data_IF_234149393334
#
_entry.id   IF_234149393334
#
_cell.length_a   1.000
_cell.length_b   1.000
_cell.length_c   1.000
_cell.angle_alpha   90.00
_cell.angle_beta   90.00
_cell.angle_gamma   90.00
#
_symmetry.space_group_name_H-M   'P 1'
#
loop_
_entity.id
_entity.type
_entity.pdbx_description
1 polymer ?
#
# COMPACT_ATOMS: atom_id res chain seq x y z
N UNK A 1 9.89 -33.57 12.11
CA UNK A 1 9.33 -33.44 11.16
C UNK A 1 9.28 -31.73 11.17
N UNK A 2 10.37 -31.48 10.33
CA UNK A 2 10.38 -29.82 10.86
C UNK A 2 9.13 -29.18 9.39
N UNK A 3 8.34 -28.29 9.30
CA UNK A 3 7.28 -27.89 8.78
C UNK A 3 8.44 -26.71 8.44
N UNK A 4 8.62 -26.73 7.24
CA UNK A 4 9.16 -25.45 6.57
C UNK A 4 8.36 -24.76 5.93
N UNK A 5 8.21 -23.61 6.83
CA UNK A 5 6.75 -22.50 6.42
C UNK A 5 8.10 -22.06 5.38
N UNK A 6 7.61 -22.27 4.46
CA UNK A 6 7.66 -20.96 3.29
C UNK A 6 6.52 -19.71 3.24
N UNK A 7 6.87 -19.12 3.92
CA UNK A 7 6.53 -17.63 3.98
C UNK A 7 6.60 -17.12 2.80
N UNK A 8 5.60 -17.58 1.23
CA UNK A 8 5.99 -17.41 -0.06
C UNK A 8 4.98 -15.71 0.15
N UNK A 9 6.17 -15.24 -0.39
CA UNK A 9 6.32 -13.84 -0.70
C UNK A 9 5.35 -13.53 -1.81
N UNK A 10 4.90 -14.48 -2.30
CA UNK A 10 3.59 -14.14 -3.10
C UNK A 10 2.22 -14.61 -2.81
N UNK A 11 2.10 -15.25 -1.25
CA UNK A 11 0.90 -14.95 -1.24
C UNK A 11 0.26 -14.02 -0.70
N UNK A 12 1.20 -13.06 -0.02
CA UNK A 12 1.02 -11.42 0.23
C UNK A 12 0.90 -10.28 -0.71
N UNK A 13 1.54 -10.37 -2.13
CA UNK A 13 1.44 -9.69 -3.52
C UNK A 13 -0.11 -10.32 -3.90
N UNK A 14 -0.47 -11.67 -3.75
CA UNK A 14 -1.55 -12.01 -4.18
C UNK A 14 -3.34 -11.86 -3.34
N UNK A 15 -3.12 -12.03 -2.41
CA UNK A 15 -3.82 -11.36 -1.30
C UNK A 15 -4.40 -9.84 -1.34
N UNK A 16 -2.59 -8.88 -1.20
CA UNK A 16 -2.98 -7.43 -1.67
C UNK A 16 -3.27 -7.37 -3.10
N UNK A 17 -3.16 -7.75 -3.76
CA UNK A 17 -3.68 -7.49 -5.31
C UNK A 17 -5.47 -8.40 -5.25
N UNK A 18 -5.98 -9.13 -4.36
CA UNK A 18 -7.24 -9.83 -4.25
C UNK A 18 -7.88 -8.68 -3.45
N UNK A 19 -7.48 -7.98 -2.60
CA UNK A 19 -8.15 -7.19 -1.99
C UNK A 19 -8.24 -5.69 -2.68
N UNK A 20 -7.15 -5.51 -3.32
CA UNK A 20 -7.21 -4.44 -4.57
C UNK A 20 -8.30 -4.68 -5.70
N UNK A 21 -8.91 -6.04 -5.89
CA UNK A 21 -9.97 -5.93 -6.47
C UNK A 21 -11.01 -5.88 -5.95
N UNK A 22 -10.83 -5.91 -4.97
CA UNK A 22 -12.40 -5.39 -3.82
C UNK A 22 -12.49 -4.53 -2.91
N UNK A 23 -11.70 -3.32 -2.98
CA UNK A 23 -11.39 -2.10 -2.61
C UNK A 23 -12.31 -1.29 -3.00
N UNK A 24 -14.04 -1.44 -3.19
CA UNK A 24 -14.98 -0.81 -3.22
C UNK A 24 -15.31 0.87 -3.50
N UNK A 25 -15.19 1.28 -4.75
CA UNK A 25 -15.33 2.84 -4.89
C UNK A 25 -14.58 4.19 -3.78
N UNK A 26 -13.92 4.42 -5.12
CA UNK A 26 -13.06 5.77 -4.87
C UNK A 26 -11.63 5.68 -4.81
N UNK A 27 -11.23 5.80 -5.75
CA UNK A 27 -9.60 6.36 -5.65
C UNK A 27 -8.48 5.16 -5.09
N UNK A 28 -8.27 3.90 -6.02
CA UNK A 28 -7.82 3.27 -5.90
C UNK A 28 -6.23 2.76 -5.02
N UNK A 29 -5.93 4.04 -5.31
CA UNK A 29 -4.14 4.74 -4.66
C UNK A 29 -4.37 5.12 -3.54
N UNK A 30 -5.68 5.80 -3.09
CA UNK A 30 -5.70 6.48 -1.96
C UNK A 30 -6.15 5.24 -1.05
N UNK A 31 -6.81 3.87 -0.96
CA UNK A 31 -7.27 2.92 -0.63
C UNK A 31 -6.12 1.91 -0.45
N UNK A 32 -5.07 2.04 -1.42
CA UNK A 32 -3.45 1.33 -1.22
C UNK A 32 -2.68 2.13 -0.48
N UNK A 33 -3.13 3.70 -0.26
CA UNK A 33 -2.18 4.12 0.96
C UNK A 33 -2.89 3.74 2.46
N UNK A 34 -4.19 3.80 2.78
CA UNK A 34 -4.63 3.43 3.93
C UNK A 34 -4.53 2.32 4.00
N UNK A 35 -4.55 1.12 3.39
CA UNK A 35 -4.39 -0.23 3.12
C UNK A 35 -2.71 -0.71 4.22
N UNK A 36 -1.71 0.32 3.23
CA UNK A 36 -0.51 0.49 3.72
C UNK A 36 -0.33 0.50 5.05
N UNK A 37 -0.95 2.14 5.39
CA UNK A 37 -0.70 2.62 6.82
C UNK A 37 -1.72 1.63 7.69
N UNK A 38 -2.79 1.46 7.69
CA UNK A 38 -3.36 -0.02 8.39
C UNK A 38 -2.66 -0.71 8.80
N UNK A 39 -1.76 -1.51 7.71
CA UNK A 39 -0.65 -2.67 8.08
C UNK A 39 0.31 -1.95 9.05
N UNK A 40 1.17 -1.19 8.89
CA UNK A 40 2.11 -0.71 9.29
C UNK A 40 1.79 -0.58 10.88
N UNK A 41 0.42 -0.04 11.25
CA UNK A 41 -0.13 0.07 12.51
C UNK A 41 -0.57 -1.29 13.16
N UNK A 42 -0.68 -2.59 12.06
CA UNK A 42 -1.13 -3.48 12.65
C UNK A 42 0.27 -4.58 13.04
N UNK A 43 1.55 -4.17 12.00
CA UNK A 43 3.07 -4.91 12.37
C UNK A 43 3.30 -3.88 14.02
N UNK A 44 3.12 -2.73 14.49
CA UNK A 44 3.33 -2.39 15.31
C UNK A 44 2.90 -3.26 16.71
N UNK A 45 1.47 -3.43 16.93
CA UNK A 45 0.41 -3.99 17.20
C UNK A 45 0.93 -5.30 17.53
N UNK A 46 1.98 -6.05 16.63
CA UNK A 46 2.12 -7.00 16.29
C UNK A 46 4.04 -7.63 17.18
N UNK A 47 4.45 -6.25 17.29
CA UNK A 47 5.49 -6.27 17.71
C UNK A 47 5.41 -5.89 19.40
N UNK A 48 4.53 -5.24 20.06
CA UNK A 48 4.09 -4.95 21.30
C UNK A 48 3.32 -6.40 21.74
N UNK A 49 2.64 -7.38 21.13
CA UNK A 49 2.35 -9.10 21.39
C UNK A 49 3.76 -9.82 21.63
N UNK A 50 4.55 -9.46 20.78
CA UNK A 50 5.74 -9.96 20.92
C UNK A 50 7.11 -10.15 22.11
N UNK A 51 7.28 -8.73 22.00
CA UNK A 51 8.00 -7.70 23.88
C UNK A 51 7.39 -8.36 24.78
N UNK A 52 5.89 -8.13 25.05
CA UNK A 52 4.80 -8.56 25.95
C UNK A 52 4.85 -9.96 26.31
N UNK A 53 5.14 -11.24 25.60
CA UNK A 53 4.64 -12.32 25.00
C UNK A 53 3.13 -13.01 25.37
N UNK A 54 2.60 -12.18 25.36
CA UNK A 54 1.00 -12.41 25.54
C UNK A 54 0.06 -12.71 24.38
N UNK A 55 0.52 -12.47 23.26
CA UNK A 55 -0.12 -12.46 21.69
C UNK A 55 -1.61 -12.40 21.71
N UNK A 56 -1.74 -11.40 22.23
CA UNK A 56 -3.24 -10.79 22.57
C UNK A 56 -4.48 -10.46 21.50
N UNK A 57 -3.54 -10.29 20.32
CA UNK A 57 -4.56 -9.28 19.23
C UNK A 57 -4.27 -10.48 17.99
N UNK A 58 -3.17 -11.43 17.98
CA UNK A 58 -3.41 -12.76 16.72
C UNK A 58 -3.99 -13.59 17.08
N UNK A 59 -5.16 -13.51 17.05
CA UNK A 59 -5.99 -15.48 17.77
C UNK A 59 -5.57 -16.27 17.02
N UNK A 60 -5.43 -16.60 15.57
CA UNK A 60 -4.35 -17.59 14.93
C UNK A 60 -3.24 -18.00 15.24
N UNK A 61 -2.24 -17.13 15.86
CA UNK A 61 -1.18 -17.75 16.58
C UNK A 61 -1.47 -18.05 17.90
N UNK A 62 -2.08 -16.83 18.58
CA UNK A 62 -2.64 -17.62 19.95
C UNK A 62 -3.00 -19.13 19.88
N UNK A 63 -3.47 -18.97 19.34
CA UNK A 63 -4.67 -20.46 19.11
C UNK A 63 -3.24 -21.67 19.34
N UNK A 64 -2.75 -21.55 17.84
CA UNK A 64 -1.78 -22.55 17.35
C UNK A 64 -1.01 -22.64 18.23
N UNK A 65 -0.29 -21.56 19.24
CA UNK A 65 0.82 -21.54 20.64
C UNK A 65 -0.11 -22.07 21.83
N UNK A 66 -1.27 -22.25 21.96
CA UNK A 66 -1.97 -22.77 23.09
C UNK A 66 -2.46 -24.23 22.86
N UNK A 67 -2.50 -25.12 21.56
CA UNK A 67 -2.65 -25.89 21.07
C UNK A 67 -1.36 -27.12 20.96
N UNK A 68 -0.55 -26.38 20.54
CA UNK A 68 1.09 -26.85 20.38
C UNK A 68 1.85 -26.85 21.17
N UNK A 69 1.84 -25.76 22.33
CA UNK A 69 2.68 -25.42 23.50
C UNK A 69 4.15 -24.50 22.57
N UNK A 70 3.83 -24.54 21.35
CA UNK A 70 5.29 -23.80 20.24
C UNK A 70 5.74 -23.25 20.80
N UNK A 71 7.09 -22.68 21.44
CA UNK A 71 7.71 -21.49 21.50
C UNK A 71 7.99 -20.70 20.68
N UNK A 72 7.25 -19.61 20.40
CA UNK A 72 7.67 -18.81 19.77
C UNK A 72 9.09 -18.23 18.89
N UNK A 73 9.68 -18.17 18.07
CA UNK A 73 11.28 -17.45 18.18
C UNK A 73 11.26 -16.21 17.92
N UNK A 74 11.00 -14.91 18.72
CA UNK A 74 10.97 -14.23 18.76
C UNK A 74 11.83 -13.18 18.04
N UNK A 75 13.33 -13.94 17.97
CA UNK A 75 14.66 -13.73 17.32
C UNK A 75 14.11 -13.61 15.88
N UNK A 76 13.33 -14.52 15.19
CA UNK A 76 13.22 -14.53 14.15
C UNK A 76 12.11 -14.03 13.60
N UNK A 77 11.17 -13.56 13.91
CA UNK A 77 10.09 -12.56 14.05
C UNK A 77 10.46 -11.01 14.39
N UNK A 78 11.31 -10.83 15.03
CA UNK A 78 12.06 -9.20 15.08
C UNK A 78 13.37 -9.04 13.63
N UNK A 79 13.82 -9.66 13.31
CA UNK A 79 14.05 -9.74 12.11
C UNK A 79 13.29 -9.77 10.36
N UNK A 80 12.91 -10.61 10.54
CA UNK A 80 11.52 -10.57 9.71
C UNK A 80 10.61 -9.26 9.94
N UNK A 81 10.30 -8.48 10.64
CA UNK A 81 9.63 -7.63 10.93
C UNK A 81 10.34 -6.14 10.71
N UNK A 82 11.69 -6.36 11.27
CA UNK A 82 12.92 -5.26 10.76
C UNK A 82 12.89 -5.06 9.12
N UNK A 83 13.52 -5.80 8.91
CA UNK A 83 13.01 -6.26 7.08
C UNK A 83 12.03 -6.05 6.43
N UNK A 84 10.70 -6.35 6.88
CA UNK A 84 9.65 -5.32 6.45
C UNK A 84 9.56 -4.22 6.44
N UNK A 85 9.38 -3.53 7.89
CA UNK A 85 9.40 -1.88 8.21
C UNK A 85 10.40 -1.32 7.29
N UNK A 86 11.64 -1.80 6.94
CA UNK A 86 13.13 -1.18 6.07
C UNK A 86 11.99 -1.42 4.58
N UNK A 87 11.46 -2.56 4.14
CA UNK A 87 10.96 -2.33 2.86
C UNK A 87 9.61 -1.07 2.61
N UNK A 88 8.87 -1.00 4.08
CA UNK A 88 7.64 -0.12 3.54
C UNK A 88 8.08 1.54 4.01
N UNK A 89 9.31 1.35 4.80
CA UNK A 89 10.00 3.14 5.12
C UNK A 89 9.94 3.83 3.73
N UNK A 90 10.27 2.90 2.70
CA UNK A 90 10.13 3.62 1.27
C UNK A 90 9.49 4.14 0.35
N UNK A 91 7.80 3.48 1.02
CA UNK A 91 6.33 3.82 0.42
C UNK A 91 6.63 5.00 1.32
N UNK A 92 7.13 5.46 3.07
CA UNK A 92 6.80 6.48 3.41
C UNK A 92 7.24 7.80 2.81
N UNK A 93 8.74 7.54 2.52
CA UNK A 93 9.52 8.52 1.72
C UNK A 93 8.84 9.08 0.75
N UNK A 94 8.39 8.20 -0.30
CA UNK A 94 7.72 8.34 -1.50
C UNK A 94 6.44 8.77 -1.40
N UNK A 95 5.56 9.23 -0.50
CA UNK A 95 4.41 9.43 -0.24
C UNK A 95 3.93 10.68 -1.38
N UNK A 96 4.57 11.84 -1.55
CA UNK A 96 4.50 12.54 -2.32
C UNK A 96 4.15 12.41 -3.77
N UNK A 97 5.14 11.45 -3.86
CA UNK A 97 5.91 10.56 -5.40
C UNK A 97 3.95 9.87 -5.90
N UNK A 98 4.00 9.27 -4.49
CA UNK A 98 2.75 8.43 -5.11
C UNK A 98 1.71 9.11 -4.89
N UNK A 99 1.39 9.94 -3.78
CA UNK A 99 0.41 11.16 -4.30
C UNK A 99 0.19 11.84 -5.80
N UNK A 100 1.40 12.22 -6.49
CA UNK A 100 1.38 12.59 -7.36
C UNK A 100 0.72 11.79 -8.90
N UNK A 101 0.96 10.34 -8.47
CA UNK A 101 0.00 9.43 -9.41
C UNK A 101 -1.75 9.67 -9.06
N UNK A 102 -2.14 10.29 -8.27
CA UNK A 102 -3.24 10.51 -7.90
C UNK A 102 -3.98 11.76 -8.31
N UNK A 103 -3.08 13.01 -7.65
CA UNK A 103 -3.43 14.28 -8.19
C UNK A 103 -2.45 14.71 -8.55
N UNK A 104 -2.39 14.92 -9.99
CA UNK A 104 -1.24 15.17 -10.56
C UNK A 104 -0.93 17.02 -10.57
N UNK A 105 -2.49 17.56 -10.49
CA UNK A 105 -2.55 18.58 -11.10
C UNK A 105 -2.56 19.90 -9.04
N UNK A 106 -2.64 19.00 -8.64
CA UNK A 106 -2.40 19.95 -7.14
C UNK A 106 -1.35 19.66 -6.31
N UNK A 107 -0.08 19.39 -6.83
CA UNK A 107 0.73 18.75 -6.06
C UNK A 107 1.96 19.66 -5.92
N UNK A 108 2.60 20.07 -4.77
CA UNK A 108 3.90 20.68 -4.61
C UNK A 108 4.91 19.94 -4.81
N UNK A 109 5.62 20.40 -6.32
CA UNK A 109 6.37 20.19 -7.12
C UNK A 109 7.76 19.55 -6.30
N UNK A 110 7.69 20.53 -5.24
CA UNK A 110 9.46 20.40 -4.37
C UNK A 110 9.21 19.74 -3.05
N UNK A 111 8.11 19.34 -3.00
CA UNK A 111 8.02 17.32 -2.03
C UNK A 111 7.84 16.32 -2.88
N UNK A 112 8.01 16.26 -4.59
CA UNK A 112 8.34 14.88 -4.94
C UNK A 112 9.72 14.79 -5.11
N UNK A 113 10.05 13.27 -4.64
CA UNK A 113 10.69 12.56 -4.88
C UNK A 113 11.34 12.15 -5.81
N UNK A 114 11.66 12.69 -6.49
CA UNK A 114 12.28 12.08 -8.44
C UNK A 114 13.40 11.40 -8.22
N UNK A 115 14.09 12.05 -7.27
CA UNK A 115 15.51 11.22 -7.71
C UNK A 115 16.29 9.65 -7.84
N UNK A 116 15.35 9.12 -7.38
CA UNK A 116 15.43 7.61 -7.85
C UNK A 116 14.98 6.83 -9.08
N UNK A 117 14.28 8.11 -9.99
CA UNK A 117 13.72 7.89 -11.56
C UNK A 117 14.63 8.62 -12.61
N UNK A 118 15.80 9.17 -11.94
CA UNK A 118 16.87 10.07 -12.82
C UNK A 118 15.82 11.07 -13.53
N UNK A 119 14.85 11.67 -12.82
CA UNK A 119 14.16 12.76 -13.51
C UNK A 119 14.35 13.90 -13.24
N UNK A 120 14.55 14.99 -13.86
CA UNK A 120 15.30 16.07 -13.87
C UNK A 120 14.32 17.37 -13.21
N UNK A 121 14.34 17.85 -12.03
CA UNK A 121 13.24 18.36 -11.07
C UNK A 121 13.08 19.45 -11.83
N UNK A 122 13.89 20.51 -12.38
CA UNK A 122 13.70 21.59 -13.29
C UNK A 122 12.97 21.24 -14.82
N UNK A 123 12.71 20.88 -15.50
CA UNK A 123 12.17 19.89 -16.92
C UNK A 123 11.11 19.57 -16.16
N UNK A 124 10.57 18.75 -15.25
CA UNK A 124 9.83 18.52 -14.67
C UNK A 124 8.61 19.94 -13.75
N UNK A 125 9.44 20.44 -13.34
CA UNK A 125 8.14 21.63 -13.22
C UNK A 125 8.03 22.51 -13.66
N UNK A 126 8.82 22.96 -14.93
CA UNK A 126 8.16 23.57 -15.93
C UNK A 126 7.12 22.92 -16.48
N UNK A 127 7.13 21.52 -17.00
CA UNK A 127 6.37 20.54 -17.68
C UNK A 127 5.09 20.42 -17.02
N UNK A 128 4.81 20.78 -15.40
CA UNK A 128 3.57 20.83 -14.82
C UNK A 128 3.13 22.26 -14.65
N UNK A 129 4.07 23.18 -14.65
CA UNK A 129 3.34 24.39 -15.02
C UNK A 129 2.55 24.77 -16.53
N UNK A 130 3.38 24.25 -16.72
CA UNK A 130 2.50 24.19 -18.88
C UNK A 130 1.44 23.55 -18.82
N UNK A 131 1.12 22.08 -17.70
CA UNK A 131 -0.24 21.56 -17.65
C UNK A 131 -0.93 22.29 -16.83
N UNK A 132 -0.64 22.93 -16.33
CA UNK A 132 -1.81 23.45 -15.15
C UNK A 132 -2.25 24.72 -15.80
N UNK A 133 -1.64 25.78 -16.34
CA UNK A 133 -2.10 26.60 -16.95
C UNK A 133 -2.88 26.95 -17.91
N UNK A 134 -2.15 25.46 -19.00
CA UNK A 134 -3.26 24.53 -19.96
C UNK A 134 -4.89 24.46 -19.73
N UNK A 135 -5.59 24.96 -19.93
CA UNK A 135 -6.86 25.09 -19.19
C UNK A 135 -7.58 24.04 -19.91
N UNK A 136 -7.12 23.99 -21.50
CA UNK A 136 -7.45 22.54 -21.95
C UNK A 136 -6.98 21.27 -22.02
N UNK A 137 -5.95 21.07 -21.19
CA UNK A 137 -5.33 20.20 -20.96
C UNK A 137 -5.84 19.49 -19.59
N UNK A 138 -5.77 20.62 -18.73
CA UNK A 138 -6.19 20.17 -17.75
C UNK A 138 -7.87 19.63 -17.04
N UNK A 139 -8.65 19.76 -17.98
CA UNK A 139 -10.09 19.84 -18.97
C UNK A 139 -10.11 18.23 -18.75
N UNK A 140 -9.07 17.91 -20.03
CA UNK A 140 -9.05 16.68 -20.68
C UNK A 140 -8.60 15.67 -19.27
N UNK A 141 -7.74 15.63 -18.99
CA UNK A 141 -7.35 14.94 -17.52
C UNK A 141 -7.91 14.61 -16.54
N UNK A 142 -8.46 16.12 -16.04
CA UNK A 142 -9.70 15.70 -15.13
C UNK A 142 -10.89 14.94 -15.73
N UNK A 143 -11.42 14.79 -16.82
CA UNK A 143 -12.82 14.19 -17.61
C UNK A 143 -12.18 12.93 -17.35
N UNK A 144 -10.79 12.29 -18.42
CA UNK A 144 -10.65 11.22 -18.63
C UNK A 144 -10.35 10.43 -17.63
N UNK A 145 -9.49 10.71 -15.87
CA UNK A 145 -9.70 10.25 -14.76
C UNK A 145 -11.13 10.30 -14.14
N UNK A 146 -12.17 11.11 -14.37
CA UNK A 146 -13.60 10.96 -14.20
C UNK A 146 -14.35 9.11 -14.89
N UNK A 147 -13.90 9.23 -16.68
CA UNK A 147 -14.46 8.11 -16.78
C UNK A 147 -13.58 7.03 -17.03
N UNK A 148 -12.26 7.00 -16.00
CA UNK A 148 -11.59 6.09 -15.27
C UNK A 148 -12.13 5.69 -14.12
N UNK A 149 -12.46 6.20 -13.54
CA UNK A 149 -13.03 5.70 -12.26
C UNK A 149 -14.32 5.67 -12.42
N UNK A 150 -15.14 5.97 -12.89
CA UNK A 150 -17.04 5.57 -13.55
C UNK A 150 -16.62 3.77 -13.87
N UNK A 151 -15.54 3.79 -15.00
CA UNK A 151 -15.62 2.32 -15.80
C UNK A 151 -15.02 1.42 -14.47
N UNK A 152 -14.15 2.03 -13.68
CA UNK A 152 -14.15 0.71 -13.09
C UNK A 152 -14.84 0.51 -11.51
N UNK A 153 -15.76 1.27 -11.36
CA UNK A 153 -17.07 1.08 -10.27
C UNK A 153 -18.01 0.67 -11.27
N UNK A 154 -18.03 0.71 -12.53
CA UNK A 154 -19.39 -0.32 -13.40
C UNK A 154 -18.96 -1.37 -13.32
N UNK A 155 -17.20 -2.09 -13.54
CA UNK A 155 -16.22 -3.47 -13.56
C UNK A 155 -16.79 -3.61 -12.05
N UNK A 156 -16.26 -3.21 -10.94
CA UNK A 156 -16.40 -3.97 -9.83
C UNK A 156 -18.58 -4.40 -9.30
N UNK A 157 -19.48 -3.26 -9.82
CA UNK A 157 -20.51 -3.48 -9.65
C UNK A 157 -20.74 -4.70 -10.40
N UNK A 158 -20.67 -5.17 -12.05
CA UNK A 158 -20.72 -6.19 -12.41
C UNK A 158 -20.12 -7.77 -11.99
N UNK A 159 -19.15 -7.33 -11.70
CA UNK A 159 -18.37 -8.82 -11.16
C UNK A 159 -18.70 -9.36 -9.46
N UNK A 160 -19.68 -8.31 -8.72
CA UNK A 160 -20.29 -8.46 -7.38
C UNK A 160 -21.98 -9.24 -7.68
N UNK A 161 -22.12 -8.66 -8.60
CA UNK A 161 -23.96 -9.21 -9.25
C UNK A 161 -23.55 -10.70 -10.01
N UNK A 162 -22.44 -11.12 -10.38
CA UNK A 162 -22.10 -12.65 -10.61
C UNK A 162 -21.43 -13.13 -10.00
N UNK A 163 -21.32 -13.15 -8.96
CA UNK A 163 -20.68 -13.85 -8.04
C UNK A 163 -21.76 -14.40 -7.20
#
# INVERSE_FOLDING_TARGET
>A
MAIKIQLHGRYHNETICAKFKTARKGNPAYAFFEEVVCFDKKLLIFVEDMESGKILHFKNLKQYRDETNATIDTNYFSIALKNMKDGFEQFKTNKSTLAFIVNHLNINTNEINIQPFGIDAGSLQMQLLDLKTKDLWSGKFTELKSKLEELEVQKCIHIAQHK
#
